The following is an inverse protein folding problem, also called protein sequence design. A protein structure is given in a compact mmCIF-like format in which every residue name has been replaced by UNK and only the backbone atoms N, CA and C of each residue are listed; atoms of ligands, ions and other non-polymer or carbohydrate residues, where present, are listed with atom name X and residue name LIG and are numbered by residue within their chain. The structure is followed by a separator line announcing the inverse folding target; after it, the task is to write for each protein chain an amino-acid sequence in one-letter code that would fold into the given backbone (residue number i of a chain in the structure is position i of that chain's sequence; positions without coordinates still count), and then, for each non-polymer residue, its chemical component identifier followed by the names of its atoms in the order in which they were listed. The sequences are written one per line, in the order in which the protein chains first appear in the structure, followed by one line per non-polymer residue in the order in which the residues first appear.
data_IF_700787629337
#
_entry.id   IF_700787629337
#
_cell.length_a   1.000
_cell.length_b   1.000
_cell.length_c   1.000
_cell.angle_alpha   90.00
_cell.angle_beta   90.00
_cell.angle_gamma   90.00
#
_symmetry.space_group_name_H-M   'P 1'
#
loop_
_entity.id
_entity.type
_entity.pdbx_description
1 polymer ?
#
# COMPACT_ATOMS: atom_id res chain seq x y z
N UNK A 1 -31.33 -70.13 80.09
CA UNK A 1 -32.45 -70.06 78.95
C UNK A 1 -32.14 -68.58 77.93
N UNK A 2 -31.58 -69.07 76.96
CA UNK A 2 -32.35 -68.56 75.22
C UNK A 2 -32.81 -67.33 75.12
N UNK A 3 -32.51 -66.76 73.71
CA UNK A 3 -31.89 -67.07 72.49
C UNK A 3 -31.35 -65.94 72.26
N UNK A 4 -30.10 -65.82 71.40
CA UNK A 4 -30.43 -65.71 70.15
C UNK A 4 -30.47 -64.74 69.05
N UNK A 5 -29.27 -64.01 68.48
CA UNK A 5 -29.67 -62.83 67.51
C UNK A 5 -30.58 -63.17 66.60
N UNK A 6 -30.34 -62.15 65.37
CA UNK A 6 -29.96 -61.79 64.67
C UNK A 6 -29.03 -60.44 64.10
N UNK A 7 -27.84 -60.11 64.02
CA UNK A 7 -27.33 -59.35 63.28
C UNK A 7 -27.79 -58.85 61.44
N UNK A 8 -28.60 -58.02 61.38
CA UNK A 8 -28.67 -57.70 59.75
C UNK A 8 -27.41 -56.49 59.46
N UNK A 9 -26.78 -56.27 58.74
CA UNK A 9 -26.26 -56.67 57.28
C UNK A 9 -26.40 -54.79 56.87
N UNK A 10 -25.29 -54.12 57.08
CA UNK A 10 -25.15 -53.10 55.74
C UNK A 10 -26.12 -52.92 54.30
N UNK A 11 -25.70 -51.99 54.39
CA UNK A 11 -26.63 -51.72 53.07
C UNK A 11 -25.48 -49.89 52.54
N UNK A 12 -24.17 -50.60 51.79
CA UNK A 12 -23.51 -49.51 51.34
C UNK A 12 -24.41 -48.86 50.30
N UNK A 13 -25.05 -47.71 50.17
CA UNK A 13 -25.44 -46.49 49.96
C UNK A 13 -23.81 -46.18 49.02
N UNK A 14 -24.51 -46.76 47.69
CA UNK A 14 -23.17 -46.53 46.38
C UNK A 14 -22.98 -45.01 45.81
N UNK A 15 -21.97 -44.46 45.89
CA UNK A 15 -21.55 -42.94 45.75
C UNK A 15 -22.57 -42.70 44.49
N UNK A 16 -23.39 -41.14 44.70
CA UNK A 16 -23.45 -41.11 43.82
C UNK A 16 -22.71 -40.51 42.66
N UNK A 17 -22.01 -40.66 41.73
CA UNK A 17 -21.22 -39.83 40.31
C UNK A 17 -22.38 -38.85 40.28
N UNK A 18 -21.22 -37.51 40.13
CA UNK A 18 -21.44 -36.32 40.22
C UNK A 18 -22.27 -36.13 38.79
N UNK A 19 -23.49 -35.63 38.59
CA UNK A 19 -24.54 -35.41 37.68
C UNK A 19 -23.57 -34.14 37.21
N UNK A 20 -23.25 -34.21 35.73
CA UNK A 20 -22.96 -33.39 35.23
C UNK A 20 -23.91 -32.03 35.11
N UNK A 21 -23.22 -30.89 35.62
CA UNK A 21 -24.30 -29.60 34.98
C UNK A 21 -25.13 -29.44 34.02
N UNK A 22 -26.80 -29.71 34.28
CA UNK A 22 -27.22 -29.78 33.06
C UNK A 22 -27.00 -28.38 32.49
N UNK A 23 -26.18 -28.39 31.24
CA UNK A 23 -26.11 -27.16 30.44
C UNK A 23 -27.28 -26.51 30.27
N UNK A 24 -27.90 -25.12 30.66
CA UNK A 24 -28.93 -24.39 30.18
C UNK A 24 -29.11 -24.62 28.68
N UNK A 25 -30.25 -24.84 28.26
CA UNK A 25 -30.38 -24.60 26.62
C UNK A 25 -30.55 -23.33 26.50
N UNK A 26 -29.42 -22.57 26.17
CA UNK A 26 -29.09 -21.38 25.42
C UNK A 26 -30.24 -20.82 24.30
N UNK A 27 -30.97 -20.11 24.30
CA UNK A 27 -32.25 -19.46 23.56
C UNK A 27 -31.40 -19.62 22.11
N UNK A 28 -31.63 -19.95 21.51
CA UNK A 28 -31.19 -19.56 19.65
C UNK A 28 -31.00 -18.26 19.43
N UNK A 29 -31.98 -17.30 20.30
CA UNK A 29 -31.56 -15.52 20.00
C UNK A 29 -30.33 -15.59 20.25
N UNK A 30 -30.11 -15.70 21.98
CA UNK A 30 -28.24 -15.68 22.45
C UNK A 30 -27.53 -15.91 21.39
N UNK A 31 -27.49 -17.28 20.97
CA UNK A 31 -26.43 -17.65 19.97
C UNK A 31 -26.38 -16.76 18.17
N UNK A 32 -27.66 -16.70 17.84
CA UNK A 32 -27.64 -15.35 17.01
C UNK A 32 -27.29 -14.49 17.28
N UNK A 33 -27.45 -13.65 18.05
CA UNK A 33 -27.23 -12.40 19.12
C UNK A 33 -25.26 -12.44 19.34
N UNK A 34 -24.82 -13.49 19.46
CA UNK A 34 -23.11 -13.56 19.63
C UNK A 34 -22.63 -13.29 18.11
N UNK A 35 -23.18 -14.41 17.32
CA UNK A 35 -22.80 -14.86 16.20
C UNK A 35 -22.79 -13.25 15.44
N UNK A 36 -23.97 -12.37 15.60
CA UNK A 36 -24.13 -11.94 15.13
C UNK A 36 -22.90 -10.54 15.14
N UNK A 37 -23.12 -10.06 16.90
CA UNK A 37 -21.82 -9.63 17.42
C UNK A 37 -20.68 -9.85 16.97
N UNK A 38 -20.41 -11.31 16.44
CA UNK A 38 -18.69 -11.42 15.97
C UNK A 38 -18.88 -11.15 14.83
N UNK A 39 -19.89 -11.30 13.55
CA UNK A 39 -19.33 -11.30 12.51
C UNK A 39 -19.67 -9.82 12.29
N UNK A 40 -20.25 -8.80 13.23
CA UNK A 40 -19.63 -7.32 13.28
C UNK A 40 -18.70 -7.10 13.28
N UNK A 41 -17.81 -7.81 14.34
CA UNK A 41 -16.64 -7.08 14.89
C UNK A 41 -15.42 -7.31 13.98
N UNK A 42 -15.80 -8.84 13.23
CA UNK A 42 -14.81 -9.44 12.00
C UNK A 42 -14.75 -8.25 10.69
N UNK A 43 -16.24 -7.62 10.79
CA UNK A 43 -16.57 -6.44 9.41
C UNK A 43 -16.21 -5.31 9.85
N UNK A 44 -15.77 -5.18 11.24
CA UNK A 44 -15.10 -4.40 11.69
C UNK A 44 -13.82 -3.96 11.36
N UNK A 45 -13.07 -5.09 11.61
CA UNK A 45 -12.10 -5.70 11.65
C UNK A 45 -11.71 -5.65 9.97
N UNK A 46 -12.11 -6.50 9.04
CA UNK A 46 -11.48 -6.77 7.48
C UNK A 46 -11.97 -5.12 7.00
N UNK A 47 -12.88 -4.28 7.26
CA UNK A 47 -13.80 -3.71 7.09
C UNK A 47 -12.68 -1.92 7.09
N UNK A 48 -12.39 -1.91 8.45
CA UNK A 48 -12.07 -0.66 9.22
C UNK A 48 -10.52 -0.66 9.27
N UNK A 49 -9.51 -2.03 8.85
CA UNK A 49 -8.18 -1.80 9.20
C UNK A 49 -7.32 -1.90 7.28
N UNK A 50 -8.57 -1.81 6.33
CA UNK A 50 -8.02 -0.48 5.62
C UNK A 50 -8.39 1.13 5.56
N UNK A 51 -8.60 1.42 6.52
CA UNK A 51 -8.68 2.79 6.38
C UNK A 51 -7.19 3.91 6.99
N UNK A 52 -6.74 3.19 8.06
CA UNK A 52 -5.29 4.31 8.56
C UNK A 52 -4.19 3.56 7.46
N UNK A 53 -4.06 2.34 7.61
CA UNK A 53 -2.30 1.71 7.08
C UNK A 53 -2.64 2.09 5.81
N UNK A 54 -3.71 1.85 5.13
CA UNK A 54 -3.83 2.16 3.79
C UNK A 54 -3.88 3.93 3.22
N UNK A 55 -4.43 5.11 4.48
CA UNK A 55 -4.10 6.13 3.98
C UNK A 55 -2.87 6.53 4.13
N UNK A 56 -1.94 6.18 5.40
CA UNK A 56 -0.95 6.30 4.91
C UNK A 56 0.09 5.96 3.89
N UNK A 57 -0.28 4.51 2.98
CA UNK A 57 0.31 3.79 2.15
C UNK A 57 -0.29 5.07 0.69
N UNK A 58 -1.28 5.62 1.10
CA UNK A 58 -2.18 6.37 -0.14
C UNK A 58 -0.93 7.74 0.03
N UNK A 59 -0.96 8.57 1.12
CA UNK A 59 -0.30 9.41 0.81
C UNK A 59 1.17 9.40 0.77
N UNK A 60 2.13 8.58 1.10
CA UNK A 60 3.38 8.00 0.65
C UNK A 60 3.65 8.56 -0.83
N UNK A 61 2.24 6.98 -1.38
CA UNK A 61 2.66 7.53 -3.47
C UNK A 61 2.05 8.70 -3.83
N UNK A 62 1.19 9.42 -2.95
CA UNK A 62 1.00 10.97 -3.54
C UNK A 62 2.02 11.30 -3.52
N UNK A 63 2.74 11.62 -2.20
CA UNK A 63 4.47 12.76 -2.39
C UNK A 63 5.14 12.32 -3.14
N UNK A 64 5.57 10.54 -2.92
CA UNK A 64 6.67 9.97 -4.11
C UNK A 64 5.78 10.73 -5.86
N UNK A 65 4.90 10.62 -6.37
CA UNK A 65 4.28 10.73 -7.64
C UNK A 65 4.43 12.56 -7.43
N UNK A 66 4.16 13.60 -6.46
CA UNK A 66 4.69 14.72 -6.68
C UNK A 66 5.73 15.20 -6.28
N UNK A 67 6.57 14.13 -6.34
CA UNK A 67 7.84 14.70 -5.91
C UNK A 67 8.75 14.52 -7.65
N UNK A 68 8.16 13.09 -8.41
CA UNK A 68 8.58 13.16 -9.64
C UNK A 68 8.18 13.97 -10.61
N UNK A 69 6.68 14.64 -10.25
CA UNK A 69 6.34 15.55 -11.20
C UNK A 69 6.61 16.67 -10.92
N UNK A 70 7.60 17.13 -9.79
CA UNK A 70 8.17 18.33 -9.78
C UNK A 70 9.62 18.34 -10.56
N UNK A 71 10.13 17.27 -10.00
CA UNK A 71 11.67 17.12 -10.72
C UNK A 71 11.51 17.35 -12.84
N UNK A 72 10.40 16.69 -13.18
CA UNK A 72 9.82 16.28 -14.19
C UNK A 72 9.81 18.49 -15.10
N UNK A 73 9.23 19.03 -14.22
CA UNK A 73 8.66 20.48 -14.50
C UNK A 73 9.64 20.81 -14.44
N UNK A 74 11.00 20.92 -13.59
CA UNK A 74 12.01 21.78 -13.79
C UNK A 74 12.86 21.29 -14.72
N UNK A 75 12.98 20.60 -15.61
CA UNK A 75 13.75 19.75 -16.53
C UNK A 75 13.32 20.00 -17.38
N UNK A 76 11.58 20.44 -17.90
CA UNK A 76 10.95 20.77 -18.89
C UNK A 76 10.86 22.62 -18.81
N UNK A 77 11.13 22.98 -17.42
CA UNK A 77 11.25 24.63 -17.99
C UNK A 77 13.06 25.05 -17.93
N UNK A 78 13.71 24.19 -17.89
CA UNK A 78 15.36 24.14 -17.97
C UNK A 78 15.21 23.77 -19.82
N UNK A 79 15.14 23.13 -20.38
CA UNK A 79 15.01 23.23 -21.30
C UNK A 79 13.64 23.95 -22.48
N UNK A 80 12.78 24.22 -21.85
CA UNK A 80 12.44 25.50 -22.57
C UNK A 80 12.93 27.23 -22.46
N UNK A 81 13.61 26.99 -21.58
CA UNK A 81 14.82 28.19 -21.38
C UNK A 81 16.10 28.40 -22.47
N UNK A 82 16.57 26.90 -22.69
CA UNK A 82 17.54 26.53 -23.57
C UNK A 82 16.77 26.96 -25.01
N UNK A 83 15.18 26.10 -25.57
CA UNK A 83 14.92 26.25 -26.24
C UNK A 83 14.59 27.71 -26.71
N UNK A 84 14.02 29.15 -26.12
CA UNK A 84 13.86 30.55 -25.89
C UNK A 84 14.90 31.16 -26.09
N UNK A 85 16.26 30.85 -25.67
CA UNK A 85 17.28 31.16 -25.60
C UNK A 85 18.06 30.91 -27.56
N UNK A 86 17.87 29.91 -27.81
CA UNK A 86 17.94 29.75 -29.01
C UNK A 86 17.57 30.03 -30.02
N UNK A 87 16.06 30.52 -29.66
CA UNK A 87 15.38 30.86 -30.96
C UNK A 87 15.32 32.21 -31.08
N UNK A 88 15.23 32.81 -30.20
CA UNK A 88 15.54 34.30 -29.73
C UNK A 88 16.42 34.91 -30.35
N UNK A 89 18.19 34.19 -29.80
CA UNK A 89 19.26 34.84 -30.24
C UNK A 89 19.80 34.37 -31.57
N UNK A 90 20.19 35.17 -32.70
CA UNK A 90 20.09 34.98 -33.74
C UNK A 90 21.51 35.11 -33.95
N UNK A 91 22.75 35.12 -33.32
CA UNK A 91 24.28 34.55 -32.98
C UNK A 91 24.39 33.57 -32.85
N UNK A 92 23.14 32.76 -31.69
CA UNK A 92 23.00 30.98 -31.37
C UNK A 92 22.77 30.36 -32.79
N UNK A 93 22.38 31.21 -33.46
CA UNK A 93 21.77 29.87 -34.71
C UNK A 93 22.73 30.09 -35.98
N UNK A 94 23.57 31.44 -36.02
CA UNK A 94 24.46 31.54 -36.64
C UNK A 94 25.41 30.57 -36.40
N UNK A 95 26.12 30.41 -35.19
CA UNK A 95 27.12 30.15 -34.75
C UNK A 95 26.47 27.85 -34.63
N UNK A 96 25.37 27.62 -34.58
CA UNK A 96 24.73 25.89 -34.99
C UNK A 96 24.83 25.99 -36.30
N UNK A 97 24.05 26.71 -37.04
CA UNK A 97 24.56 26.85 -38.28
C UNK A 97 25.69 26.69 -39.25
N UNK A 98 27.06 27.40 -38.75
CA UNK A 98 28.45 27.19 -38.85
C UNK A 98 29.14 25.96 -38.46
N UNK A 99 28.58 25.57 -37.29
CA UNK A 99 29.82 24.37 -36.80
C UNK A 99 28.60 23.47 -37.35
N UNK A 100 27.95 22.64 -36.90
CA UNK A 100 26.58 21.34 -37.54
C UNK A 100 26.81 21.45 -38.96
N UNK A 101 26.32 22.48 -39.65
CA UNK A 101 26.23 22.22 -41.23
C UNK A 101 27.08 23.00 -42.40
N UNK A 102 28.41 23.55 -41.67
CA UNK A 102 29.12 24.41 -42.48
C UNK A 102 28.62 25.54 -43.42
N UNK A 103 27.36 25.76 -43.19
CA UNK A 103 26.51 26.90 -43.35
C UNK A 103 27.72 28.45 -43.52
N UNK A 104 27.45 29.12 -45.02
CA UNK A 104 28.29 30.14 -44.45
C UNK A 104 27.28 31.33 -45.28
N UNK A 105 27.66 32.83 -44.62
CA UNK A 105 26.82 33.99 -44.70
C UNK A 105 27.09 34.24 -46.11
N UNK A 106 25.45 34.54 -47.15
CA UNK A 106 25.83 35.28 -48.42
C UNK A 106 26.99 36.06 -48.00
N UNK A 107 28.24 36.30 -48.98
CA UNK A 107 28.96 37.17 -49.71
C UNK A 107 30.25 36.61 -48.64
N UNK A 108 30.30 35.68 -47.94
CA UNK A 108 31.48 34.86 -47.51
C UNK A 108 31.82 34.07 -48.47
N UNK A 109 33.42 33.83 -48.14
CA UNK A 109 34.39 33.07 -49.34
C UNK A 109 34.87 31.59 -48.36
N UNK A 110 34.43 30.64 -48.92
CA UNK A 110 35.25 30.00 -47.76
C UNK A 110 36.59 28.83 -48.51
N UNK A 111 37.66 28.69 -48.05
CA UNK A 111 39.04 29.09 -48.47
C UNK A 111 39.43 27.40 -48.07
N UNK A 112 39.06 26.16 -48.75
CA UNK A 112 39.52 25.23 -48.34
C UNK A 112 41.12 24.66 -48.73
N UNK A 113 42.07 24.43 -47.64
CA UNK A 113 43.65 24.42 -48.53
C UNK A 113 43.51 22.60 -48.24
N UNK A 114 43.59 22.28 -49.80
CA UNK A 114 43.62 20.84 -49.99
C UNK A 114 45.70 20.98 -50.02
N UNK A 115 46.17 19.67 -49.37
CA UNK A 115 47.35 19.29 -49.46
C UNK A 115 47.35 19.23 -50.71
N UNK A 116 49.00 19.29 -50.86
CA UNK A 116 49.48 18.85 -52.48
C UNK A 116 50.11 18.03 -52.32
N UNK A 117 49.98 17.05 -53.17
CA UNK A 117 50.69 15.62 -53.60
C UNK A 117 51.96 15.79 -54.03
#
# INVERSE_FOLDING_TARGET
MQSAAPHRRRARRRGALSRPPSLRPVTRIRVAGIAGGVALLALAVWGGEYGTADWITIRRQLAEERTRVAALRIELDSLAKLAHDLETNPAVQERVAREQFGMIRDGEVLYRVVPKE
#
